data_IF_695637387978
#
_entry.id   IF_695637387978
#
_cell.length_a   1.000
_cell.length_b   1.000
_cell.length_c   1.000
_cell.angle_alpha   90.00
_cell.angle_beta   90.00
_cell.angle_gamma   90.00
#
_symmetry.space_group_name_H-M   'P 1'
#
loop_
_entity.id
_entity.type
_entity.pdbx_description
1 polymer ?
#
# COMPACT_ATOMS: atom_id res chain seq x y z
N UNK A 1 17.23 9.63 3.03
CA UNK A 1 16.04 8.72 3.09
C UNK A 1 16.62 7.95 4.87
N UNK A 2 15.84 8.79 5.64
CA UNK A 2 15.95 8.74 7.02
C UNK A 2 16.49 6.86 7.27
N UNK A 3 16.43 6.04 6.63
CA UNK A 3 16.09 4.27 7.02
C UNK A 3 17.22 3.64 6.43
N UNK A 4 17.53 3.76 4.90
CA UNK A 4 18.45 3.23 4.17
C UNK A 4 19.72 3.88 3.90
N UNK A 5 19.68 5.27 4.41
CA UNK A 5 20.82 6.32 4.10
C UNK A 5 20.80 6.17 2.56
N UNK A 6 19.96 6.56 1.77
CA UNK A 6 19.99 6.46 0.32
C UNK A 6 19.72 7.49 -0.17
N UNK A 7 20.24 8.07 -0.69
CA UNK A 7 19.93 10.01 -1.81
C UNK A 7 19.27 9.45 -3.18
N UNK A 8 17.96 9.00 -3.49
CA UNK A 8 17.31 8.40 -4.41
C UNK A 8 16.02 9.10 -4.72
N UNK A 9 15.93 9.87 -6.07
CA UNK A 9 14.37 10.27 -6.31
C UNK A 9 13.56 10.76 -5.51
N UNK A 10 12.28 11.35 -4.86
CA UNK A 10 11.47 11.93 -3.92
C UNK A 10 11.53 10.77 -2.82
N UNK A 11 11.11 11.95 -1.92
CA UNK A 11 11.12 11.52 -0.27
C UNK A 11 9.28 11.45 -0.15
N UNK A 12 9.16 10.54 0.62
CA UNK A 12 7.72 10.75 0.76
C UNK A 12 7.50 10.42 2.73
N UNK A 13 6.62 11.69 2.83
CA UNK A 13 5.82 11.33 4.47
C UNK A 13 4.90 10.88 4.77
N UNK A 14 4.31 10.17 5.00
CA UNK A 14 3.13 9.47 6.19
C UNK A 14 2.74 10.55 7.08
N UNK A 15 1.27 10.88 6.94
CA UNK A 15 0.73 11.85 7.56
C UNK A 15 -0.74 11.26 8.61
N UNK A 16 -0.43 9.77 8.11
CA UNK A 16 -1.00 9.16 9.89
C UNK A 16 -0.44 8.40 10.31
N UNK A 17 0.98 7.86 10.50
CA UNK A 17 1.66 7.40 11.05
C UNK A 17 1.65 8.50 12.21
N UNK A 18 2.12 8.12 13.90
CA UNK A 18 1.85 8.95 14.99
C UNK A 18 3.54 9.35 14.90
N UNK A 19 4.55 8.39 14.34
CA UNK A 19 6.13 9.03 14.19
C UNK A 19 6.31 9.22 12.64
N UNK A 20 6.11 10.37 12.20
CA UNK A 20 6.20 10.53 10.29
C UNK A 20 7.56 10.43 10.67
N UNK A 21 8.33 9.97 9.20
CA UNK A 21 9.42 9.67 8.64
C UNK A 21 9.56 10.12 7.14
N UNK A 22 10.87 10.75 6.45
CA UNK A 22 10.91 11.22 5.72
C UNK A 22 11.88 10.33 4.83
N UNK A 23 11.29 9.20 3.86
CA UNK A 23 11.53 8.15 3.60
C UNK A 23 11.22 7.52 1.57
N UNK A 24 12.40 7.21 1.47
CA UNK A 24 12.75 7.43 0.04
C UNK A 24 10.96 6.21 -0.31
N UNK A 25 10.55 5.75 -1.42
CA UNK A 25 9.64 5.11 -1.98
C UNK A 25 9.89 3.30 -1.55
N UNK A 26 11.00 2.51 -1.84
CA UNK A 26 10.81 1.59 -0.97
C UNK A 26 10.48 1.17 0.25
N UNK A 27 11.76 2.19 1.17
CA UNK A 27 11.14 2.27 2.58
C UNK A 27 9.94 2.67 2.84
N UNK A 28 9.15 3.40 2.29
CA UNK A 28 7.73 3.92 2.38
C UNK A 28 6.83 2.61 2.23
N UNK A 29 6.80 1.62 1.15
CA UNK A 29 6.25 0.89 0.80
C UNK A 29 6.55 -0.49 1.89
N UNK A 30 7.56 -0.61 2.24
CA UNK A 30 8.33 -1.73 3.56
C UNK A 30 7.31 -1.39 4.50
N UNK A 31 7.37 -0.29 5.00
CA UNK A 31 6.91 0.41 6.30
C UNK A 31 5.15 0.05 6.56
N UNK A 32 4.66 0.24 5.19
CA UNK A 32 3.09 0.30 5.13
C UNK A 32 2.65 -0.78 4.48
N UNK A 33 3.46 -2.09 4.31
CA UNK A 33 3.21 -2.95 3.68
C UNK A 33 1.79 -3.96 4.62
N UNK A 34 1.34 -3.47 5.83
CA UNK A 34 0.31 -3.83 6.72
C UNK A 34 -0.58 -2.55 7.04
N UNK A 35 -0.48 -1.81 6.40
CA UNK A 35 -1.26 -0.47 6.50
C UNK A 35 -1.46 0.21 5.32
N UNK A 36 -2.36 -0.05 4.62
CA UNK A 36 -2.28 0.14 3.48
C UNK A 36 -3.43 0.97 3.11
N UNK A 37 -3.98 1.65 3.57
CA UNK A 37 -5.06 2.87 4.44
C UNK A 37 -4.14 4.28 4.75
N UNK A 38 -2.99 4.21 4.99
CA UNK A 38 -1.97 4.97 5.84
C UNK A 38 -1.93 6.40 4.62
N UNK A 39 -1.98 7.76 4.79
CA UNK A 39 -2.26 8.49 3.89
C UNK A 39 -0.60 9.03 3.40
N UNK A 40 -0.01 8.77 2.10
CA UNK A 40 1.34 9.43 1.94
C UNK A 40 1.13 10.56 0.94
N UNK A 41 2.25 11.46 1.25
CA UNK A 41 2.52 12.84 0.47
C UNK A 41 4.54 12.61 -0.16
N UNK A 42 4.35 13.39 -1.17
CA UNK A 42 5.43 13.64 -1.27
C UNK A 42 6.54 14.77 -0.65
N UNK A 43 7.51 14.73 0.01
CA UNK A 43 7.91 15.61 1.41
C UNK A 43 8.05 16.89 0.77
N UNK A 44 8.80 17.52 -0.80
CA UNK A 44 9.40 18.55 -1.33
C UNK A 44 8.03 19.36 -2.00
N UNK A 45 6.72 18.88 -2.87
CA UNK A 45 5.69 19.11 -3.50
C UNK A 45 4.69 19.37 -2.59
N UNK A 46 4.31 18.92 -1.49
CA UNK A 46 3.09 18.67 -0.96
C UNK A 46 2.17 17.73 -1.69
N UNK A 47 2.40 17.38 -2.33
CA UNK A 47 1.33 16.74 -3.46
C UNK A 47 1.16 15.66 -3.05
N UNK A 48 0.06 14.47 -2.47
CA UNK A 48 -0.71 13.61 -2.00
C UNK A 48 -0.49 12.61 -2.99
N UNK A 49 -0.17 11.15 -2.82
CA UNK A 49 -0.21 10.13 -3.45
C UNK A 49 -0.66 9.09 -2.41
N UNK A 50 -0.92 7.99 -3.11
CA UNK A 50 -1.77 6.31 -2.27
C UNK A 50 -0.44 5.74 -2.47
N UNK A 51 -0.21 4.57 -1.39
CA UNK A 51 0.20 3.71 -1.33
C UNK A 51 -0.19 2.93 -2.70
N UNK A 52 -1.27 2.91 -3.25
CA UNK A 52 -1.46 1.95 -4.37
C UNK A 52 -0.63 2.53 -5.94
N UNK A 53 -0.90 3.78 -5.70
CA UNK A 53 0.21 4.55 -7.27
C UNK A 53 1.44 4.19 -6.91
N UNK A 54 1.87 4.35 -5.46
CA UNK A 54 3.40 4.08 -5.12
C UNK A 54 3.42 2.52 -5.55
N UNK A 55 2.56 1.61 -5.91
CA UNK A 55 2.98 0.24 -6.16
C UNK A 55 2.62 -0.61 -4.94
N UNK A 56 1.84 0.00 -3.36
CA UNK A 56 1.90 -1.26 -2.64
C UNK A 56 0.59 -1.94 -3.21
N UNK A 57 0.39 -3.37 -3.27
CA UNK A 57 -0.29 -4.31 -3.21
C UNK A 57 -0.87 -4.77 -2.33
N UNK A 58 -1.92 -5.12 -1.87
CA UNK A 58 -2.83 -6.27 -0.26
C UNK A 58 -3.01 -7.36 -1.45
N UNK A 59 -1.85 -8.41 -0.60
CA UNK A 59 -2.52 -9.91 -1.14
C UNK A 59 -3.76 -10.28 -0.19
N UNK A 60 -4.39 -11.18 -0.90
CA UNK A 60 -5.30 -11.51 0.11
C UNK A 60 -5.66 -13.15 0.21
N UNK A 61 -5.66 -14.04 0.83
CA UNK A 61 -5.01 -14.96 1.18
C UNK A 61 -3.86 -15.35 1.67
N UNK A 62 -3.57 -16.43 1.63
CA UNK A 62 -2.10 -17.03 2.27
C UNK A 62 -1.26 -15.99 3.52
N UNK A 63 -2.10 -15.46 3.88
CA UNK A 63 -1.75 -14.68 5.35
C UNK A 63 -1.31 -13.78 5.01
N UNK A 64 -1.32 -12.84 3.40
CA UNK A 64 -0.69 -11.61 3.06
C UNK A 64 0.38 -12.26 2.32
N UNK A 65 0.94 -13.18 1.64
CA UNK A 65 1.99 -13.61 0.58
C UNK A 65 1.29 -13.68 -0.40
N UNK A 66 1.85 -13.16 -1.79
CA UNK A 66 1.83 -13.25 -3.03
C UNK A 66 1.47 -14.65 -3.26
N UNK A 67 -0.28 -14.88 -4.38
CA UNK A 67 -0.58 -15.71 -4.52
C UNK A 67 0.32 -16.10 -5.68
N UNK A 68 0.69 -17.23 -6.25
CA UNK A 68 0.97 -17.67 -7.26
C UNK A 68 0.03 -17.50 -9.01
N UNK A 69 -0.74 -17.85 -8.07
CA UNK A 69 -2.69 -17.86 -9.10
C UNK A 69 -3.14 -16.34 -8.61
N UNK A 70 -2.60 -15.60 -8.55
CA UNK A 70 -3.04 -14.10 -8.05
C UNK A 70 -3.80 -13.69 -9.37
N UNK A 71 -4.80 -13.23 -9.18
CA UNK A 71 -5.64 -11.95 -9.87
C UNK A 71 -5.63 -10.68 -9.01
N UNK A 72 -4.95 -9.77 -9.92
CA UNK A 72 -5.08 -8.19 -9.77
C UNK A 72 -6.09 -7.72 -10.05
N UNK A 73 -6.52 -6.57 -9.04
CA UNK A 73 -7.65 -5.86 -9.26
C UNK A 73 -6.77 -4.72 -8.74
N UNK A 74 -7.35 -3.74 -9.70
CA UNK A 74 -6.32 -2.35 -9.64
C UNK A 74 -7.59 -0.93 -9.15
N UNK A 75 -8.34 -1.50 -9.09
CA UNK A 75 -9.49 -0.36 -9.25
C UNK A 75 -10.28 -0.74 -8.30
N UNK A 76 -9.86 -0.70 -7.16
CA UNK A 76 -10.69 -0.89 -5.61
C UNK A 76 -10.58 0.49 -4.57
N UNK A 77 -11.67 0.55 -4.20
CA UNK A 77 -11.48 1.87 -3.10
C UNK A 77 -11.93 1.43 -2.03
N UNK A 78 -11.64 1.79 -1.02
CA UNK A 78 -11.64 1.34 0.35
C UNK A 78 -12.52 2.63 0.95
N UNK A 79 -14.08 2.91 1.46
CA UNK A 79 -14.16 3.98 2.02
C UNK A 79 -14.25 3.66 3.04
N UNK A 80 -13.10 4.65 4.22
CA UNK A 80 -13.06 4.97 4.97
C UNK A 80 -13.08 6.07 6.12
N UNK A 81 -14.03 6.48 7.38
CA UNK A 81 -14.28 7.13 7.88
C UNK A 81 -14.32 8.54 8.01
N UNK A 82 -12.93 8.67 7.37
CA UNK A 82 -12.66 10.33 6.40
C UNK A 82 -12.38 10.19 5.27
N UNK A 83 -12.09 9.52 4.32
CA UNK A 83 -11.78 9.38 2.85
C UNK A 83 -11.98 8.27 1.85
N UNK A 84 -11.67 7.80 1.23
CA UNK A 84 -11.63 7.34 0.45
C UNK A 84 -10.15 6.78 -0.29
N UNK A 85 -9.94 5.39 -0.35
CA UNK A 85 -8.42 5.14 -0.50
C UNK A 85 -8.25 3.68 -2.02
N UNK A 86 -7.40 4.80 -2.57
CA UNK A 86 -7.35 2.95 -3.71
C UNK A 86 -6.30 2.61 -3.43
N UNK A 87 -6.62 1.53 -3.84
CA UNK A 87 -5.86 0.07 -3.39
C UNK A 87 -6.30 -0.93 -4.24
N UNK A 88 -4.82 -0.93 -4.50
CA UNK A 88 -4.22 -2.36 -5.50
C UNK A 88 -4.65 -3.49 -4.40
N UNK A 89 -5.44 -4.61 -5.05
CA UNK A 89 -5.38 -6.00 -4.28
C UNK A 89 -5.38 -6.93 -5.34
N UNK A 90 -4.93 -8.36 -4.77
CA UNK A 90 -3.93 -9.68 -5.40
C UNK A 90 -5.04 -10.59 -4.77
N UNK A 91 -6.31 -11.23 -5.71
CA UNK A 91 -7.07 -11.67 -5.25
C UNK A 91 -6.24 -13.21 -5.18
N UNK A 92 -6.47 -14.12 -4.26
CA UNK A 92 -6.12 -15.32 -4.40
C UNK A 92 -7.12 -16.05 -5.50
N UNK A 93 -6.45 -17.19 -6.20
CA UNK A 93 -7.02 -17.53 -7.28
C UNK A 93 -6.68 -19.32 -7.36
N UNK A 94 -6.47 -19.97 -6.49
CA UNK A 94 -6.31 -20.96 -5.62
C UNK A 94 -7.66 -22.19 -5.66
N UNK A 95 -7.76 -23.42 -5.91
CA UNK A 95 -8.58 -23.97 -6.30
C UNK A 95 -9.76 -24.19 -4.75
N UNK A 96 -8.94 -23.85 -3.59
CA UNK A 96 -9.79 -23.82 -2.18
C UNK A 96 -9.70 -22.15 -1.94
N UNK A 97 -9.73 -21.37 -2.37
CA UNK A 97 -9.80 -19.86 -2.47
C UNK A 97 -11.19 -19.38 -2.11
N UNK A 98 -11.20 -18.81 -1.30
CA UNK A 98 -12.68 -18.39 -0.84
C UNK A 98 -13.64 -17.34 -1.64
N UNK A 99 -14.69 -17.15 -1.64
CA UNK A 99 -15.39 -16.28 -2.97
C UNK A 99 -14.55 -14.91 -3.09
N UNK A 100 -14.86 -13.79 -3.68
CA UNK A 100 -14.13 -12.74 -3.89
C UNK A 100 -14.32 -11.71 -2.86
N UNK A 101 -16.05 -11.62 -2.39
CA UNK A 101 -16.62 -11.01 -1.02
C UNK A 101 -15.90 -11.58 0.18
N UNK A 102 -15.77 -12.96 0.65
CA UNK A 102 -14.99 -13.73 1.97
C UNK A 102 -13.52 -13.18 1.56
N UNK A 103 -12.88 -12.97 0.81
CA UNK A 103 -11.80 -12.54 0.76
C UNK A 103 -11.28 -11.19 1.36
N UNK A 104 -12.04 -10.53 1.41
CA UNK A 104 -12.24 -9.03 2.00
C UNK A 104 -12.75 -8.58 3.10
#
# INVERSE_FOLDING_TARGET
CDTCNQVTGNLFRCRTCFWPRIICRSCTLARHAEQPLHRIEVSRFLHCTTLAMMGLVVFLGHGGAKCPRGVRDADFTILGLDRAHDVNLDFCGCDHARTRGEQL
#
